data_IF_399189649784
#
_entry.id   IF_399189649784
#
_cell.length_a   1.000
_cell.length_b   1.000
_cell.length_c   1.000
_cell.angle_alpha   90.00
_cell.angle_beta   90.00
_cell.angle_gamma   90.00
#
_symmetry.space_group_name_H-M   'P 1'
#
loop_
_entity.id
_entity.type
_entity.pdbx_description
1 polymer ?
#
# COMPACT_ATOMS: atom_id res chain seq x y z
N UNK A 1 -9.84 -22.09 3.62
CA UNK A 1 -8.82 -21.26 3.61
C UNK A 1 -8.35 -20.61 2.13
N UNK A 2 -8.37 -19.29 2.02
CA UNK A 2 -7.77 -18.61 0.60
C UNK A 2 -6.03 -19.43 0.09
N UNK A 3 -5.66 -19.23 -0.63
CA UNK A 3 -3.96 -18.82 -0.49
C UNK A 3 -3.80 -18.06 -1.63
N UNK A 4 -2.95 -16.66 -1.89
CA UNK A 4 -2.44 -16.30 -3.10
C UNK A 4 -0.62 -16.80 -2.39
N UNK A 5 -0.08 -16.91 -3.44
CA UNK A 5 1.22 -16.89 -3.73
C UNK A 5 1.54 -15.87 -4.99
N UNK A 6 2.41 -14.87 -4.33
CA UNK A 6 3.02 -13.69 -4.86
C UNK A 6 4.15 -14.28 -5.70
N UNK A 7 4.03 -13.89 -7.10
CA UNK A 7 6.06 -14.35 -7.80
C UNK A 7 6.28 -13.31 -8.08
N UNK A 8 7.47 -13.02 -8.77
CA UNK A 8 8.19 -11.64 -9.36
C UNK A 8 7.62 -11.75 -11.14
N UNK A 9 6.27 -12.89 -11.20
CA UNK A 9 5.84 -12.85 -12.54
C UNK A 9 4.55 -12.16 -12.50
N UNK A 10 4.04 -12.26 -10.91
CA UNK A 10 2.69 -12.25 -10.81
C UNK A 10 2.53 -11.30 -9.04
N UNK A 11 2.62 -10.01 -9.24
CA UNK A 11 3.15 -9.30 -7.84
C UNK A 11 1.55 -9.03 -7.43
N UNK A 12 0.15 -9.63 -7.86
CA UNK A 12 -1.13 -9.13 -7.39
C UNK A 12 -1.93 -10.30 -7.43
N UNK A 13 -3.00 -10.05 -6.58
CA UNK A 13 -3.53 -11.18 -6.19
C UNK A 13 -4.74 -10.57 -5.59
N UNK A 14 -6.33 -11.65 -5.95
CA UNK A 14 -7.27 -11.03 -5.15
C UNK A 14 -8.25 -12.42 -4.85
N UNK A 15 -8.87 -12.24 -3.52
CA UNK A 15 -9.49 -13.51 -2.65
C UNK A 15 -10.79 -13.51 -3.37
N UNK A 16 -11.20 -14.36 -3.41
CA UNK A 16 -12.26 -14.88 -3.90
C UNK A 16 -13.56 -14.12 -3.33
N UNK A 17 -13.41 -14.89 -2.04
CA UNK A 17 -14.47 -13.71 -0.76
C UNK A 17 -14.41 -12.69 -0.76
N UNK A 18 -13.00 -11.72 -0.80
CA UNK A 18 -12.83 -10.33 -0.21
C UNK A 18 -12.54 -9.69 -1.01
N UNK A 19 -13.63 -7.91 -0.86
CA UNK A 19 -12.92 -7.32 -2.14
C UNK A 19 -12.20 -6.49 -2.03
N UNK A 20 -10.76 -7.65 -2.08
CA UNK A 20 -9.45 -6.77 -1.62
C UNK A 20 -8.37 -6.90 -3.04
N UNK A 21 -7.54 -6.57 -2.82
CA UNK A 21 -6.21 -6.60 -3.62
C UNK A 21 -5.26 -6.72 -3.00
N UNK A 22 -4.00 -7.90 -3.45
CA UNK A 22 -2.71 -7.85 -2.33
C UNK A 22 -1.91 -7.98 -3.47
N UNK A 23 -0.56 -7.33 -2.87
CA UNK A 23 0.24 -7.32 -3.87
C UNK A 23 2.19 -7.00 -3.16
N UNK A 24 3.01 -7.01 -4.00
CA UNK A 24 4.01 -6.76 -3.44
C UNK A 24 4.76 -5.82 -4.57
N UNK A 25 5.34 -5.08 -3.41
CA UNK A 25 6.35 -4.07 -4.57
C UNK A 25 7.78 -4.14 -4.02
N UNK A 26 8.57 -3.22 -4.80
CA UNK A 26 9.66 -3.09 -4.94
C UNK A 26 10.21 -1.90 -5.51
N UNK A 27 11.10 -1.00 -4.90
CA UNK A 27 11.42 -0.05 -5.03
C UNK A 27 13.11 0.45 -4.98
N UNK A 28 13.45 0.72 -5.94
CA UNK A 28 14.79 1.07 -5.36
C UNK A 28 14.90 2.71 -4.92
N UNK A 29 16.54 2.91 -4.08
CA UNK A 29 16.39 3.77 -3.43
C UNK A 29 16.51 4.91 -4.16
N UNK A 30 15.93 6.15 -4.08
CA UNK A 30 15.86 7.63 -5.40
C UNK A 30 14.50 7.51 -5.78
N UNK A 31 13.56 6.45 -5.99
CA UNK A 31 12.70 6.34 -6.40
C UNK A 31 11.77 7.27 -5.57
N UNK A 32 10.78 7.92 -6.34
CA UNK A 32 10.17 9.07 -6.14
C UNK A 32 8.82 8.93 -6.53
N UNK A 33 7.73 8.53 -5.68
CA UNK A 33 6.29 8.32 -6.18
C UNK A 33 5.76 9.39 -5.91
N UNK A 34 5.09 9.89 -7.15
CA UNK A 34 4.36 11.24 -7.19
C UNK A 34 3.17 11.06 -6.34
N UNK A 35 2.74 12.69 -5.99
CA UNK A 35 1.32 12.74 -5.02
C UNK A 35 -0.04 11.91 -5.93
N UNK A 36 -0.81 11.07 -5.45
CA UNK A 36 -1.78 10.64 -6.06
C UNK A 36 -2.79 9.93 -4.71
N UNK A 37 -3.54 10.02 -5.44
CA UNK A 37 -5.04 8.82 -4.39
C UNK A 37 -5.72 7.99 -4.80
N UNK A 38 -6.56 7.09 -4.26
CA UNK A 38 -6.92 6.33 -4.76
C UNK A 38 -8.08 5.99 -3.90
N UNK A 39 -9.58 4.96 -4.62
CA UNK A 39 -10.66 4.65 -3.87
C UNK A 39 -11.06 3.81 -3.10
N UNK A 40 -9.82 3.00 -2.41
CA UNK A 40 -9.46 2.17 -1.62
C UNK A 40 -8.71 2.67 -0.55
N UNK A 41 -8.95 1.98 0.40
CA UNK A 41 -7.77 2.21 1.81
C UNK A 41 -6.90 1.33 1.47
N UNK A 42 -5.48 1.52 2.09
CA UNK A 42 -4.38 0.82 1.79
C UNK A 42 -3.60 0.80 2.98
N UNK A 43 -3.37 -0.39 3.18
CA UNK A 43 -2.33 -0.85 4.63
C UNK A 43 -1.17 -1.47 3.67
N UNK A 44 -0.40 -1.19 4.01
CA UNK A 44 1.14 -1.67 3.31
C UNK A 44 2.09 -1.83 4.72
N UNK A 45 2.42 -3.08 4.51
CA UNK A 45 3.61 -3.53 4.95
C UNK A 45 5.35 -3.19 4.69
N UNK A 46 5.76 -2.56 5.55
CA UNK A 46 7.24 -2.56 5.14
C UNK A 46 8.22 -3.69 5.40
N UNK A 47 8.38 -4.32 4.59
CA UNK A 47 9.54 -5.38 4.87
C UNK A 47 11.30 -5.40 5.17
N UNK A 48 11.36 -4.33 4.35
CA UNK A 48 12.45 -3.94 4.53
C UNK A 48 12.96 -2.66 3.81
N UNK A 49 14.33 -1.87 4.09
CA UNK A 49 14.36 -0.54 3.72
C UNK A 49 13.57 0.42 4.17
N UNK A 50 13.90 1.99 3.88
CA UNK A 50 13.51 3.14 4.34
C UNK A 50 12.94 4.09 3.40
N UNK A 51 11.30 4.53 3.54
CA UNK A 51 10.95 5.41 2.79
C UNK A 51 10.24 6.65 3.59
N UNK A 52 11.02 8.00 3.21
CA UNK A 52 10.03 9.16 3.58
C UNK A 52 8.90 9.01 3.20
N UNK A 53 7.41 9.31 3.52
CA UNK A 53 5.97 8.83 3.18
C UNK A 53 5.47 10.12 3.87
N UNK A 54 4.72 11.18 2.83
CA UNK A 54 3.47 12.27 3.16
C UNK A 54 2.17 12.08 2.88
N UNK A 55 1.56 11.68 3.67
CA UNK A 55 0.09 11.32 3.84
C UNK A 55 -0.80 12.71 4.44
N UNK A 56 -1.81 13.05 4.00
CA UNK A 56 -2.73 13.62 4.64
C UNK A 56 -2.00 15.05 5.16
N UNK A 57 -0.92 15.47 4.83
CA UNK A 57 -0.51 16.52 5.00
C UNK A 57 0.46 15.90 6.36
N UNK A 58 0.45 15.30 6.83
CA UNK A 58 1.98 14.06 7.92
C UNK A 58 2.98 13.55 7.24
N UNK A 59 4.17 13.63 7.59
CA UNK A 59 5.26 12.92 6.75
C UNK A 59 5.99 11.92 8.12
N UNK A 60 5.88 10.75 7.54
CA UNK A 60 6.90 9.92 8.02
C UNK A 60 7.66 9.33 7.85
N UNK A 61 9.01 8.55 8.50
CA UNK A 61 9.75 7.91 8.10
C UNK A 61 9.28 6.51 8.14
N UNK A 62 9.59 5.62 7.25
CA UNK A 62 9.33 4.22 7.38
C UNK A 62 9.80 2.91 7.17
N UNK A 63 10.04 2.15 8.11
CA UNK A 63 11.47 1.06 8.21
C UNK A 63 10.60 -0.30 8.03
N UNK A 64 12.01 -1.28 7.44
CA UNK A 64 11.29 -2.52 7.95
C UNK A 64 10.57 -3.05 9.12
N UNK A 65 9.30 -3.87 9.08
CA UNK A 65 8.31 -3.94 10.21
C UNK A 65 7.57 -3.19 10.41
N UNK A 66 7.32 -2.00 10.15
CA UNK A 66 6.45 -0.60 10.23
C UNK A 66 5.29 -1.24 8.99
N UNK A 67 4.03 -0.48 9.58
CA UNK A 67 2.78 -1.01 8.98
C UNK A 67 2.12 0.15 8.52
N UNK A 68 1.74 1.11 7.66
CA UNK A 68 1.14 2.01 7.35
C UNK A 68 -0.37 1.85 6.69
N UNK A 69 -1.21 3.07 7.33
CA UNK A 69 -2.43 3.00 6.92
C UNK A 69 -2.55 4.50 6.28
N UNK A 70 -3.54 4.01 4.78
CA UNK A 70 -3.56 5.41 4.06
C UNK A 70 -5.23 5.54 3.60
N UNK A 71 -6.15 5.98 4.75
CA UNK A 71 -7.30 5.86 4.28
C UNK A 71 -8.28 6.26 2.70
N UNK A 72 -8.52 5.95 2.21
CA UNK A 72 -9.64 6.13 0.60
C UNK A 72 -9.11 7.48 0.16
N UNK A 73 -9.53 8.01 -0.77
CA UNK A 73 -9.55 9.55 -0.93
C UNK A 73 -8.08 10.28 -0.42
N UNK A 74 -7.27 9.91 0.42
CA UNK A 74 -6.14 10.60 1.49
C UNK A 74 -4.99 10.82 0.18
N UNK A 75 -4.27 12.41 -0.61
CA UNK A 75 -3.25 12.27 -1.08
C UNK A 75 -2.19 11.86 -0.37
N UNK A 76 -1.24 10.94 -1.03
CA UNK A 76 0.00 10.64 -0.65
C UNK A 76 0.83 10.70 -1.60
N UNK A 77 2.11 10.51 -0.82
CA UNK A 77 3.85 10.69 -1.55
C UNK A 77 4.82 9.87 -1.33
N UNK A 78 5.60 9.65 -2.10
CA UNK A 78 6.91 8.84 -0.78
C UNK A 78 8.21 9.28 -1.80
N UNK A 79 9.27 9.42 -0.78
CA UNK A 79 10.73 8.94 -1.47
C UNK A 79 11.17 7.99 -0.63
N UNK A 80 11.98 6.98 -1.60
CA UNK A 80 12.59 5.79 -0.96
C UNK A 80 14.27 6.04 -0.92
N UNK A 81 14.49 6.21 0.37
CA UNK A 81 15.51 6.66 0.74
C UNK A 81 16.73 4.97 0.86
N UNK A 82 16.11 4.01 0.71
CA UNK A 82 17.19 2.79 0.73
C UNK A 82 15.87 1.79 0.29
N UNK A 83 16.68 0.93 -0.74
CA UNK A 83 15.94 -0.02 -1.23
C UNK A 83 14.68 -0.50 -0.75
N UNK A 84 13.26 -0.30 -1.21
CA UNK A 84 12.00 -0.73 0.00
C UNK A 84 11.84 -1.83 -1.23
N UNK A 85 11.05 -2.90 -0.17
CA UNK A 85 10.05 -4.33 -0.53
C UNK A 85 9.19 -4.58 0.27
N UNK A 86 7.84 -4.16 0.13
CA UNK A 86 6.77 -4.40 1.03
C UNK A 86 6.05 -5.01 0.23
N UNK A 87 5.00 -5.34 0.70
CA UNK A 87 3.37 -5.63 0.93
C UNK A 87 2.28 -4.97 1.26
N UNK A 88 1.22 -5.27 -0.16
CA UNK A 88 0.10 -4.27 0.29
C UNK A 88 -0.98 -4.62 0.38
N UNK A 89 -2.07 -3.90 0.90
CA UNK A 89 -3.49 -4.53 0.76
C UNK A 89 -4.54 -3.32 0.01
N UNK A 90 -4.49 -3.48 -0.82
CA UNK A 90 -6.39 -2.43 -1.08
C UNK A 90 -7.66 -2.96 -0.88
N UNK A 91 -8.44 -2.47 0.20
CA UNK A 91 -9.46 -2.74 0.54
C UNK A 91 -10.73 -1.73 -0.18
N UNK A 92 -11.32 -2.42 -1.27
CA UNK A 92 -12.39 -1.41 -1.50
C UNK A 92 -13.52 -1.26 -0.30
N UNK A 93 -13.84 0.37 -0.28
CA UNK A 93 -14.91 0.59 0.35
C UNK A 93 -16.28 0.17 -0.15
N UNK A 94 -16.70 -0.38 0.48
CA UNK A 94 -18.33 -0.52 0.25
C UNK A 94 -19.16 0.59 -0.21
N UNK A 95 -20.16 0.77 -0.60
CA UNK A 95 -20.84 2.08 -0.65
C UNK A 95 -21.55 1.93 1.13
N UNK A 96 -21.51 3.10 1.61
CA UNK A 96 -22.07 3.24 2.70
C UNK A 96 -23.58 2.83 3.03
N UNK A 97 -23.84 1.99 2.54
CA UNK A 97 -25.43 1.34 3.08
C UNK A 97 -26.49 2.08 3.67
N UNK A 98 -25.31 2.32 4.92
CA UNK A 98 -26.11 2.86 5.94
C UNK A 98 -26.09 4.81 6.19
N UNK A 99 -25.81 4.91 5.00
CA UNK A 99 -25.91 6.40 4.97
C UNK A 99 -27.20 6.31 4.33
N UNK A 100 -27.83 5.65 4.18
CA UNK A 100 -29.26 5.39 3.41
C UNK A 100 -30.29 5.75 4.73
#
# INVERSE_FOLDING_TARGET
MEKISLTAAANTGHFAALPAQVGTLFFAAGTVLPPTSHAQDEISFIHSGVLRAVSGGQAATLHGGDVSFIPAGELHQAEVLEDVTLSYVLLERTPDSSAS
#
